data_IF_701696098752
#
_entry.id   IF_701696098752
#
_cell.length_a   1.000
_cell.length_b   1.000
_cell.length_c   1.000
_cell.angle_alpha   90.00
_cell.angle_beta   90.00
_cell.angle_gamma   90.00
#
_symmetry.space_group_name_H-M   'P 1'
#
loop_
_entity.id
_entity.type
_entity.pdbx_description
1 polymer ?
#
# COMPACT_ATOMS: atom_id res chain seq x y z
N UNK A 1 8.99 -23.91 -2.19
CA UNK A 1 9.58 -22.32 -2.20
C UNK A 1 8.50 -21.30 -1.57
N UNK A 2 9.35 -19.99 -1.33
CA UNK A 2 8.50 -19.00 -0.43
C UNK A 2 8.23 -17.98 -1.85
N UNK A 3 7.04 -17.66 -2.51
CA UNK A 3 6.28 -17.08 -3.08
C UNK A 3 6.94 -15.76 -2.61
N UNK A 4 7.14 -14.62 -3.60
CA UNK A 4 7.53 -13.32 -3.56
C UNK A 4 6.73 -12.59 -3.18
N UNK A 5 7.14 -11.97 -1.99
CA UNK A 5 5.44 -11.05 -1.28
C UNK A 5 4.40 -11.97 -0.10
N UNK A 6 4.70 -13.45 -0.33
CA UNK A 6 3.74 -14.11 0.53
C UNK A 6 4.81 -13.66 1.79
N UNK A 7 4.09 -13.38 3.00
CA UNK A 7 4.37 -12.98 4.03
C UNK A 7 3.58 -14.72 4.66
N UNK A 8 4.84 -15.56 5.08
CA UNK A 8 4.72 -16.80 5.83
C UNK A 8 5.18 -16.59 7.05
N UNK A 9 3.79 -16.13 8.06
CA UNK A 9 4.06 -16.06 9.42
C UNK A 9 4.96 -17.40 10.48
N UNK A 10 6.07 -18.09 10.15
CA UNK A 10 6.07 -18.65 10.68
C UNK A 10 6.03 -18.98 12.59
N UNK A 11 6.76 -17.05 12.83
CA UNK A 11 7.04 -17.47 14.34
C UNK A 11 6.21 -16.25 15.05
N UNK A 12 5.18 -16.76 15.41
CA UNK A 12 4.33 -15.43 16.32
C UNK A 12 5.02 -14.81 17.67
N UNK A 13 6.53 -15.30 17.57
CA UNK A 13 7.26 -14.04 18.63
C UNK A 13 7.60 -13.47 17.53
N UNK A 14 8.20 -13.65 16.30
CA UNK A 14 8.55 -12.67 15.49
C UNK A 14 8.02 -11.49 14.98
N UNK A 15 6.30 -12.10 14.53
CA UNK A 15 5.48 -10.79 14.77
C UNK A 15 5.49 -10.10 15.25
N UNK A 16 4.95 -10.47 16.92
CA UNK A 16 5.14 -9.38 17.95
C UNK A 16 6.21 -8.23 18.07
N UNK A 17 7.23 -9.06 17.62
CA UNK A 17 8.63 -7.82 17.93
C UNK A 17 8.42 -6.90 16.95
N UNK A 18 8.04 -7.30 15.49
CA UNK A 18 7.84 -6.49 14.44
C UNK A 18 6.99 -5.49 14.79
N UNK A 19 5.54 -5.71 15.46
CA UNK A 19 4.79 -4.83 15.91
C UNK A 19 5.15 -4.27 16.92
N UNK A 20 5.59 -4.47 18.05
CA UNK A 20 6.63 -3.72 18.99
C UNK A 20 7.51 -2.92 18.75
N UNK A 21 8.27 -3.31 17.82
CA UNK A 21 9.05 -2.22 17.13
C UNK A 21 8.46 -1.23 16.37
N UNK A 22 7.75 -1.28 15.75
CA UNK A 22 6.47 0.08 15.04
C UNK A 22 6.08 0.45 16.08
N UNK A 23 4.94 0.17 17.01
CA UNK A 23 4.31 0.77 18.13
C UNK A 23 5.85 1.68 18.94
N UNK A 24 6.65 1.24 19.48
CA UNK A 24 7.03 1.19 20.64
C UNK A 24 8.22 2.40 19.99
N UNK A 25 8.91 1.97 19.24
CA UNK A 25 9.88 2.68 18.48
C UNK A 25 10.32 3.56 16.97
N UNK A 26 8.76 3.21 16.55
CA UNK A 26 9.15 3.82 14.80
C UNK A 26 7.63 5.00 15.21
N UNK A 27 6.59 4.80 15.29
CA UNK A 27 5.58 6.04 16.27
C UNK A 27 5.87 6.09 17.25
N UNK A 28 4.83 7.72 17.52
CA UNK A 28 4.87 8.48 18.78
C UNK A 28 4.59 7.40 20.02
N UNK A 29 5.16 7.20 21.02
CA UNK A 29 4.78 6.08 21.90
C UNK A 29 4.08 7.06 23.08
N UNK A 30 3.93 8.13 23.20
CA UNK A 30 3.42 9.03 23.87
C UNK A 30 1.73 9.33 22.98
N UNK A 31 2.01 9.54 21.96
CA UNK A 31 0.49 9.59 20.92
C UNK A 31 -0.17 8.03 21.44
N UNK A 32 0.53 7.22 21.05
CA UNK A 32 -0.04 5.71 20.65
C UNK A 32 -0.35 5.06 22.46
N UNK A 33 -0.11 5.62 23.57
CA UNK A 33 -0.48 5.54 24.37
C UNK A 33 -1.98 6.22 24.80
N UNK A 34 -1.82 7.80 24.71
CA UNK A 34 -2.97 8.33 24.53
C UNK A 34 -3.91 7.83 24.13
N UNK A 35 -4.11 7.20 22.53
CA UNK A 35 -4.68 6.63 21.71
C UNK A 35 -5.29 5.70 22.13
N UNK A 36 -4.20 4.49 22.74
CA UNK A 36 -4.84 3.38 23.52
C UNK A 36 -5.36 3.29 24.19
N UNK A 37 -5.35 4.01 25.47
CA UNK A 37 -6.33 4.47 26.76
C UNK A 37 -7.36 4.51 26.15
N UNK A 38 -8.09 5.79 25.29
CA UNK A 38 -9.39 5.65 24.92
C UNK A 38 -9.46 4.59 24.58
N UNK A 39 -9.16 4.06 23.75
CA UNK A 39 -9.62 2.29 23.24
C UNK A 39 -10.08 1.66 24.21
N UNK A 40 -9.00 1.37 25.45
CA UNK A 40 -9.63 1.08 26.99
C UNK A 40 -10.71 1.31 27.20
N UNK A 41 -10.64 2.82 27.67
CA UNK A 41 -11.90 3.27 28.24
C UNK A 41 -13.42 3.26 27.31
N UNK A 42 -13.45 2.08 26.25
CA UNK A 42 -14.75 2.45 25.63
C UNK A 42 -14.74 3.16 24.48
N UNK A 43 -14.68 4.36 24.15
CA UNK A 43 -14.45 5.18 23.26
C UNK A 43 -14.94 4.76 21.73
N UNK A 44 -15.67 5.17 21.05
CA UNK A 44 -16.10 4.95 19.70
C UNK A 44 -15.05 5.02 18.99
N UNK A 45 -15.28 3.75 18.06
CA UNK A 45 -14.23 3.24 17.12
C UNK A 45 -13.95 4.67 15.31
N UNK A 46 -14.45 5.63 15.63
CA UNK A 46 -14.74 7.22 14.73
C UNK A 46 -13.99 7.72 15.73
N UNK A 47 -13.78 7.70 16.86
CA UNK A 47 -12.86 8.85 17.82
C UNK A 47 -11.88 8.37 17.84
N UNK A 48 -11.11 7.25 17.69
CA UNK A 48 -9.83 6.56 17.39
C UNK A 48 -9.38 6.42 16.33
N UNK A 49 -8.00 6.57 16.25
CA UNK A 49 -7.14 6.49 14.87
C UNK A 49 -7.17 5.32 14.60
N UNK A 50 -7.49 5.01 12.83
CA UNK A 50 -7.63 3.71 12.52
C UNK A 50 -6.60 2.78 12.73
N UNK A 51 -5.18 3.04 12.32
CA UNK A 51 -3.88 2.54 13.21
C UNK A 51 -4.10 2.23 14.24
N UNK A 52 -4.65 3.18 15.30
CA UNK A 52 -4.50 2.64 16.46
C UNK A 52 -5.92 1.60 16.77
N UNK A 53 -7.10 1.65 16.30
CA UNK A 53 -7.45 0.48 16.37
C UNK A 53 -6.99 -0.89 16.04
N UNK A 54 -6.80 -0.91 14.38
CA UNK A 54 -6.07 -2.02 14.13
C UNK A 54 -4.96 -2.62 14.66
N UNK A 55 -4.19 -2.03 15.67
CA UNK A 55 -3.47 -2.15 16.31
C UNK A 55 -3.92 -2.97 17.72
N UNK A 56 -4.72 -2.30 18.07
CA UNK A 56 -5.34 -2.94 19.31
C UNK A 56 -5.82 -3.92 18.78
N UNK A 57 -6.93 -4.34 17.89
CA UNK A 57 -7.18 -5.48 17.33
C UNK A 57 -6.55 -6.46 17.19
N UNK A 58 -5.24 -5.99 16.68
CA UNK A 58 -4.48 -7.11 16.39
C UNK A 58 -3.86 -7.69 17.55
N UNK A 59 -3.19 -7.18 19.04
CA UNK A 59 -2.88 -7.74 19.96
C UNK A 59 -4.00 -8.44 20.64
N UNK A 60 -5.21 -8.10 20.56
CA UNK A 60 -6.29 -8.62 21.25
C UNK A 60 -6.05 -10.05 20.60
N UNK A 61 -6.48 -10.66 19.26
CA UNK A 61 -6.36 -11.54 18.52
C UNK A 61 -5.07 -11.91 18.95
N UNK A 62 -4.05 -11.67 19.20
CA UNK A 62 -2.58 -11.86 19.51
C UNK A 62 -2.57 -12.83 20.86
N UNK A 63 -2.99 -12.32 21.65
CA UNK A 63 -3.23 -12.66 23.04
C UNK A 63 -4.34 -13.71 23.16
N UNK A 64 -5.07 -13.26 22.72
CA UNK A 64 -6.47 -14.91 22.65
C UNK A 64 -5.96 -16.24 22.36
N UNK A 65 -4.68 -16.25 21.15
CA UNK A 65 -4.46 -16.98 19.99
C UNK A 65 -3.30 -17.80 21.21
N UNK A 66 -2.28 -16.69 21.69
CA UNK A 66 -1.52 -17.14 23.05
C UNK A 66 -2.34 -18.24 23.73
N UNK A 67 -3.66 -17.20 24.25
CA UNK A 67 -4.28 -18.53 25.40
C UNK A 67 -4.79 -19.40 25.13
N UNK A 68 -5.33 -19.34 23.78
CA UNK A 68 -5.99 -20.59 23.48
C UNK A 68 -5.48 -21.49 22.86
N UNK A 69 -4.27 -21.66 22.47
CA UNK A 69 -3.61 -22.19 21.48
C UNK A 69 -3.82 -22.56 20.05
N UNK A 70 -4.81 -21.39 19.66
CA UNK A 70 -5.21 -21.77 18.48
C UNK A 70 -4.23 -20.71 17.07
N UNK A 71 -4.36 -21.27 16.24
CA UNK A 71 -3.42 -20.17 15.02
C UNK A 71 -4.51 -19.87 14.42
N UNK A 72 -4.04 -18.47 13.51
CA UNK A 72 -5.27 -17.68 12.29
C UNK A 72 -4.14 -16.51 12.25
N UNK A 73 -4.72 -15.77 11.18
CA UNK A 73 -3.84 -14.58 10.85
C UNK A 73 -4.88 -13.76 10.75
N UNK A 74 -5.79 -12.82 11.33
CA UNK A 74 -6.90 -12.03 11.46
C UNK A 74 -6.54 -10.46 10.50
N UNK A 75 -7.64 -10.01 10.28
CA UNK A 75 -7.13 -8.78 9.21
C UNK A 75 -6.41 -7.61 9.99
N UNK A 76 -6.73 -7.22 11.17
CA UNK A 76 -6.22 -6.34 12.17
C UNK A 76 -4.50 -6.73 12.10
N UNK A 77 -4.38 -8.09 12.55
CA UNK A 77 -3.10 -8.87 12.24
C UNK A 77 -2.10 -8.74 11.14
N UNK A 78 -2.97 -9.20 10.10
CA UNK A 78 -2.31 -8.50 8.72
C UNK A 78 -1.75 -7.50 8.85
N UNK A 79 -2.63 -6.70 8.55
CA UNK A 79 -2.55 -5.32 8.46
C UNK A 79 -1.29 -4.23 9.10
N UNK A 80 -1.37 -4.44 10.20
CA UNK A 80 0.31 -4.15 11.11
C UNK A 80 1.21 -4.79 11.14
N UNK A 81 0.91 -5.42 11.05
CA UNK A 81 2.26 -7.10 10.59
C UNK A 81 2.88 -6.40 9.54
N UNK A 82 2.04 -6.21 7.83
CA UNK A 82 2.46 -5.81 6.91
C UNK A 82 3.41 -4.55 6.48
N UNK A 83 2.73 -3.45 7.72
CA UNK A 83 3.28 -2.42 7.96
C UNK A 83 4.10 -2.05 8.72
N UNK A 84 4.84 -2.57 9.84
CA UNK A 84 5.54 -2.90 10.47
C UNK A 84 6.89 -3.32 9.78
N UNK A 85 6.91 -4.28 9.09
CA UNK A 85 7.53 -5.30 8.26
C UNK A 85 8.36 -4.33 7.36
N UNK A 86 7.40 -3.18 7.08
CA UNK A 86 7.93 -2.41 5.69
C UNK A 86 8.64 -1.10 6.29
N UNK A 87 7.84 -0.33 7.46
CA UNK A 87 8.48 0.51 8.02
C UNK A 87 9.79 -0.24 8.28
N UNK A 88 10.01 -0.86 9.00
CA UNK A 88 11.12 -1.73 9.64
C UNK A 88 12.10 -1.46 8.94
N UNK A 89 11.85 -2.11 7.28
CA UNK A 89 12.61 -2.35 6.41
C UNK A 89 13.25 -0.94 5.68
N UNK A 90 12.20 -0.60 5.58
CA UNK A 90 12.49 1.34 4.89
C UNK A 90 13.37 1.88 5.75
N UNK A 91 13.00 1.99 7.14
CA UNK A 91 13.93 2.48 8.08
C UNK A 91 15.64 1.95 8.31
N UNK A 92 15.88 0.73 8.38
CA UNK A 92 17.03 -0.30 7.94
C UNK A 92 17.98 0.08 7.24
N UNK A 93 17.18 0.44 5.99
CA UNK A 93 17.44 0.84 4.43
C UNK A 93 17.98 2.41 3.84
N UNK A 94 17.75 3.27 5.57
CA UNK A 94 17.37 4.58 5.44
C UNK A 94 17.05 5.19 4.36
N UNK A 95 15.80 4.65 3.60
CA UNK A 95 14.97 5.74 2.65
C UNK A 95 14.92 7.36 2.86
N UNK A 96 15.03 7.75 2.03
CA UNK A 96 14.67 9.01 2.12
C UNK A 96 13.51 9.61 2.40
N UNK A 97 13.30 10.55 3.13
CA UNK A 97 11.94 11.31 3.60
C UNK A 97 10.77 10.28 3.88
N UNK A 98 11.51 9.00 4.46
CA UNK A 98 10.20 7.84 5.11
C UNK A 98 9.47 8.64 6.31
N UNK A 99 10.36 9.45 7.17
CA UNK A 99 9.63 10.14 8.45
C UNK A 99 8.13 10.89 8.49
N UNK A 100 8.67 11.54 7.40
CA UNK A 100 7.08 12.43 6.87
C UNK A 100 5.69 11.60 6.45
N UNK A 101 6.10 10.28 5.75
CA UNK A 101 5.48 9.50 5.82
C UNK A 101 5.30 8.65 7.14
N UNK A 102 5.68 8.49 7.65
CA UNK A 102 5.51 8.03 9.15
C UNK A 102 4.47 8.87 10.12
N UNK A 103 4.65 10.65 9.66
CA UNK A 103 4.10 11.72 10.17
C UNK A 103 2.29 11.80 10.20
N UNK A 104 3.07 11.62 8.33
CA UNK A 104 1.04 11.44 7.91
C UNK A 104 0.97 10.15 8.23
N UNK A 105 0.83 9.24 8.68
CA UNK A 105 -0.09 7.76 8.81
C UNK A 105 -0.15 8.10 10.31
N UNK A 106 0.27 9.06 11.38
CA UNK A 106 -0.41 9.14 12.51
C UNK A 106 -1.28 10.22 12.62
N UNK A 107 -1.85 10.81 11.26
CA UNK A 107 -2.52 12.06 11.13
C UNK A 107 -3.55 11.76 11.09
N UNK A 108 -4.61 12.05 12.26
CA UNK A 108 -5.95 12.25 12.12
C UNK A 108 -6.83 12.35 10.82
N UNK A 109 -6.12 13.14 10.19
CA UNK A 109 -6.71 13.07 8.62
C UNK A 109 -6.87 12.30 7.80
N UNK A 110 -7.81 11.29 7.96
CA UNK A 110 -8.19 10.14 7.49
C UNK A 110 -7.51 10.10 5.96
N UNK A 111 -7.31 11.10 5.10
CA UNK A 111 -6.88 10.86 3.67
C UNK A 111 -5.22 10.95 3.54
N UNK A 112 -4.94 11.81 4.98
CA UNK A 112 -3.46 11.32 4.74
C UNK A 112 -2.88 10.50 5.32
N UNK A 113 -3.64 9.81 5.99
CA UNK A 113 -3.43 8.34 6.68
C UNK A 113 -3.50 6.81 5.58
N UNK A 114 -4.28 6.99 4.92
CA UNK A 114 -4.38 6.47 3.72
C UNK A 114 -3.51 6.75 2.56
N UNK A 115 -3.31 8.09 2.53
CA UNK A 115 -2.45 7.86 1.41
C UNK A 115 -0.63 7.53 1.70
N UNK A 116 -0.49 7.97 2.89
CA UNK A 116 0.53 7.41 3.78
C UNK A 116 0.88 6.09 3.89
N UNK A 117 -0.25 5.13 4.33
CA UNK A 117 -0.21 3.59 4.75
C UNK A 117 0.39 3.37 2.86
N UNK A 118 -0.64 3.41 1.94
CA UNK A 118 -0.21 2.93 0.74
C UNK A 118 1.18 3.16 0.12
N UNK A 119 1.22 4.41 0.40
CA UNK A 119 3.20 4.69 -0.28
C UNK A 119 3.97 3.80 0.24
N UNK A 120 3.45 3.53 2.05
CA UNK A 120 4.97 2.77 2.71
C UNK A 120 4.42 1.59 2.01
N UNK A 121 3.33 1.42 1.64
CA UNK A 121 3.34 -0.53 1.02
C UNK A 121 3.90 -0.79 -0.35
N UNK A 122 3.74 0.52 -1.01
CA UNK A 122 4.17 0.89 -2.42
C UNK A 122 5.92 0.32 -2.64
N UNK A 123 6.15 0.89 -1.72
CA UNK A 123 7.91 1.40 -1.16
C UNK A 123 8.59 0.31 -0.65
N UNK A 124 7.83 -0.03 0.70
CA UNK A 124 8.31 -1.66 0.94
C UNK A 124 8.36 -2.58 0.26
N UNK A 125 7.23 -2.66 -0.80
CA UNK A 125 7.31 -3.75 -1.75
C UNK A 125 8.27 -3.67 -2.55
N UNK A 126 8.89 -2.54 -3.53
CA UNK A 126 9.50 -2.19 -4.01
C UNK A 126 10.77 -2.79 -3.40
N UNK A 127 11.57 -2.18 -2.51
CA UNK A 127 12.40 -2.47 -1.19
C UNK A 127 12.73 -3.67 -1.35
N UNK A 128 11.63 -4.89 -0.81
CA UNK A 128 11.84 -6.50 -1.20
C UNK A 128 11.86 -6.99 -2.20
N UNK A 129 11.86 -6.12 -3.37
CA UNK A 129 12.53 -6.77 -4.38
C UNK A 129 13.73 -6.12 -5.07
N UNK A 130 14.49 -5.63 -4.25
CA UNK A 130 15.84 -5.70 -4.36
C UNK A 130 16.17 -3.99 -5.12
N UNK A 131 14.68 -3.48 -5.12
CA UNK A 131 15.21 -2.06 -5.70
C UNK A 131 15.34 -1.09 -4.64
N UNK A 132 16.59 0.04 -4.36
CA UNK A 132 16.20 1.20 -4.12
C UNK A 132 15.33 2.07 -3.95
N UNK A 133 14.79 2.73 -3.02
CA UNK A 133 13.29 4.06 -2.90
C UNK A 133 13.31 4.88 -2.34
N UNK A 134 13.28 5.99 -2.67
CA UNK A 134 13.10 7.41 -2.06
C UNK A 134 11.80 7.56 -2.46
N UNK A 135 11.34 8.43 -0.99
CA UNK A 135 9.99 9.42 -1.08
C UNK A 135 10.39 10.38 -2.03
N UNK A 136 9.44 10.95 -3.06
CA UNK A 136 9.71 12.27 -3.45
C UNK A 136 9.06 13.38 -2.40
N UNK A 137 9.56 14.68 -2.01
CA UNK A 137 8.58 15.36 -1.31
C UNK A 137 8.07 16.73 -2.52
N UNK A 138 7.17 17.13 -2.06
CA UNK A 138 6.53 18.24 -2.79
C UNK A 138 7.19 19.45 -2.26
N UNK A 139 7.42 20.39 -3.97
CA UNK A 139 8.39 21.85 -3.47
C UNK A 139 7.61 22.63 -4.14
N UNK A 140 6.54 23.05 -3.85
CA UNK A 140 5.35 24.04 -4.47
C UNK A 140 4.50 23.83 -5.91
N UNK A 141 5.29 22.31 -6.39
CA UNK A 141 4.47 21.79 -7.38
C UNK A 141 4.09 20.36 -7.01
N UNK A 142 3.59 19.97 -7.70
CA UNK A 142 2.77 18.12 -7.03
C UNK A 142 4.42 17.38 -7.97
N UNK A 143 4.44 16.38 -7.48
CA UNK A 143 5.18 15.44 -7.69
C UNK A 143 5.21 14.13 -7.49
N UNK A 144 5.54 13.46 -8.50
CA UNK A 144 5.60 11.82 -8.21
C UNK A 144 5.64 11.30 -6.84
N UNK A 145 4.86 10.25 -6.23
CA UNK A 145 5.59 9.75 -4.71
C UNK A 145 6.36 9.49 -4.38
N UNK A 146 7.23 8.52 -5.17
CA UNK A 146 8.63 7.83 -5.27
C UNK A 146 8.78 7.82 -5.85
N UNK A 147 10.49 7.78 -5.94
CA UNK A 147 11.40 7.00 -7.22
C UNK A 147 11.84 5.62 -6.83
N UNK A 148 11.73 4.96 -7.76
CA UNK A 148 12.53 3.77 -7.80
C UNK A 148 14.05 3.73 -8.36
N UNK A 149 15.06 3.08 -7.67
CA UNK A 149 15.92 3.17 -8.66
C UNK A 149 16.44 1.89 -8.31
N UNK A 150 17.36 1.19 -9.40
CA UNK A 150 18.05 0.32 -9.65
C UNK A 150 19.12 0.39 -10.48
N UNK A 151 20.62 -0.58 -10.56
CA UNK A 151 21.65 -0.41 -11.21
C UNK A 151 21.28 -0.30 -12.68
N UNK A 152 20.17 -0.39 -13.04
CA UNK A 152 19.59 -0.49 -14.83
C UNK A 152 18.95 0.85 -14.96
N UNK A 153 18.66 1.54 -14.46
CA UNK A 153 17.75 3.04 -13.97
C UNK A 153 16.82 3.25 -13.31
N UNK A 154 15.77 4.10 -13.08
CA UNK A 154 15.13 4.89 -12.35
C UNK A 154 13.56 4.89 -12.72
N UNK A 155 12.32 4.95 -12.15
CA UNK A 155 10.87 4.85 -12.35
C UNK A 155 10.42 5.77 -11.24
N UNK A 156 9.66 6.74 -11.98
CA UNK A 156 8.66 7.38 -11.24
C UNK A 156 7.38 7.17 -11.14
N UNK A 157 7.07 6.74 -10.02
CA UNK A 157 5.98 6.04 -9.11
C UNK A 157 5.02 7.08 -8.65
N UNK A 158 3.68 7.24 -8.91
CA UNK A 158 2.10 7.86 -7.87
C UNK A 158 1.70 6.87 -7.72
N UNK A 159 1.34 6.99 -6.42
CA UNK A 159 0.52 6.00 -5.58
C UNK A 159 -1.12 7.11 -5.48
N UNK A 160 -1.97 6.03 -5.68
CA UNK A 160 -3.67 6.85 -6.19
C UNK A 160 -4.39 5.48 -4.88
N UNK A 161 -4.54 5.69 -3.70
CA UNK A 161 -5.99 4.80 -3.19
C UNK A 161 -6.85 5.10 -3.54
N UNK A 162 -7.85 4.35 -3.75
CA UNK A 162 -9.54 4.92 -4.24
C UNK A 162 -10.09 3.92 -3.39
N UNK A 163 -11.46 4.50 -2.57
CA UNK A 163 -12.28 3.90 -1.77
C UNK A 163 -13.43 3.73 -2.63
N UNK A 164 -14.06 2.75 -3.03
CA UNK A 164 -15.22 2.52 -3.63
C UNK A 164 -16.45 2.79 -3.06
N UNK A 165 -16.44 3.25 -1.73
CA UNK A 165 -17.63 3.73 -0.94
C UNK A 165 -17.73 5.73 -1.55
N UNK A 166 -16.66 5.83 -2.41
CA UNK A 166 -16.66 7.12 -3.46
C UNK A 166 -17.69 6.50 -4.65
N UNK A 167 -19.08 7.72 -4.83
CA UNK A 167 -20.03 7.56 -5.64
C UNK A 167 -19.63 6.46 -6.91
N UNK A 168 -20.21 5.04 -6.82
CA UNK A 168 -19.79 4.26 -8.14
C UNK A 168 -19.66 4.21 -9.50
N UNK A 169 -20.55 5.64 -9.98
CA UNK A 169 -20.41 6.04 -10.88
C UNK A 169 -19.20 7.06 -11.38
N UNK A 170 -19.25 7.79 -10.19
CA UNK A 170 -17.86 8.99 -9.72
C UNK A 170 -16.68 8.33 -10.13
N UNK A 171 -16.53 6.71 -9.27
CA UNK A 171 -15.50 5.76 -9.33
C UNK A 171 -14.54 5.64 -10.14
N UNK A 172 -15.66 5.16 -11.22
CA UNK A 172 -14.26 4.85 -12.23
C UNK A 172 -14.09 6.64 -13.16
N UNK A 173 -14.98 7.34 -13.03
CA UNK A 173 -14.42 8.93 -13.57
C UNK A 173 -13.33 9.35 -12.57
N UNK A 174 -13.08 9.06 -11.48
CA UNK A 174 -12.20 9.37 -10.70
C UNK A 174 -11.21 8.69 -11.00
N UNK A 175 -10.93 7.62 -11.28
CA UNK A 175 -9.69 6.89 -11.58
C UNK A 175 -9.41 7.36 -12.95
N UNK A 176 -9.69 7.61 -13.83
CA UNK A 176 -9.37 8.20 -15.23
C UNK A 176 -9.61 9.85 -14.93
N UNK A 177 -9.58 10.70 -13.87
CA UNK A 177 -9.47 12.34 -13.53
C UNK A 177 -8.04 12.08 -12.67
N UNK A 178 -7.91 11.17 -11.78
CA UNK A 178 -6.74 11.37 -11.01
C UNK A 178 -5.66 10.69 -12.18
N UNK A 179 -5.64 9.70 -12.96
CA UNK A 179 -4.81 9.40 -13.91
C UNK A 179 -4.51 10.43 -15.17
N UNK A 180 -5.25 11.52 -15.25
CA UNK A 180 -5.05 12.75 -15.95
C UNK A 180 -4.31 13.49 -15.32
N UNK A 181 -4.62 13.91 -13.90
CA UNK A 181 -3.70 14.47 -13.48
C UNK A 181 -2.22 14.35 -13.09
N UNK A 182 -2.35 12.94 -12.19
CA UNK A 182 -0.71 12.36 -12.19
C UNK A 182 -0.06 12.39 -13.34
N UNK A 183 -0.43 12.41 -14.48
CA UNK A 183 0.59 12.33 -15.94
C UNK A 183 1.07 13.77 -15.74
N UNK A 184 0.62 14.79 -15.25
CA UNK A 184 1.73 16.07 -15.20
C UNK A 184 2.60 15.88 -14.27
N UNK A 185 2.93 15.27 -13.34
CA UNK A 185 3.47 14.97 -11.92
C UNK A 185 4.51 14.53 -12.28
N UNK A 186 4.50 13.49 -13.73
CA UNK A 186 5.99 13.04 -14.11
C UNK A 186 6.62 13.86 -14.54
N UNK A 187 8.10 13.66 -14.31
CA UNK A 187 9.46 14.42 -14.82
C UNK A 187 9.59 14.82 -16.31
N UNK A 188 9.32 13.32 -16.95
CA UNK A 188 9.03 12.68 -18.72
C UNK A 188 10.71 12.86 -18.70
N UNK A 189 11.34 12.34 -17.50
CA UNK A 189 12.93 12.02 -17.77
C UNK A 189 13.10 10.32 -17.70
N UNK A 190 12.05 9.67 -17.13
CA UNK A 190 12.13 8.20 -16.97
C UNK A 190 10.78 7.48 -16.97
N UNK A 191 10.37 5.98 -16.83
CA UNK A 191 9.10 5.31 -17.04
C UNK A 191 8.69 6.36 -15.40
N UNK A 192 7.04 6.38 -16.21
CA UNK A 192 6.03 6.66 -14.75
C UNK A 192 5.08 6.32 -15.00
N UNK A 193 5.12 5.22 -13.83
CA UNK A 193 4.41 4.63 -13.18
C UNK A 193 2.85 5.04 -12.61
N UNK A 194 1.76 4.34 -12.20
CA UNK A 194 0.23 4.65 -11.04
C UNK A 194 0.23 3.67 -10.76
N UNK A 195 0.23 3.35 -9.57
CA UNK A 195 -0.29 2.30 -8.56
C UNK A 195 -1.56 2.86 -8.42
N UNK A 196 -2.51 1.81 -8.33
CA UNK A 196 -3.82 2.13 -7.87
C UNK A 196 -4.26 0.99 -7.07
N UNK A 197 -4.72 1.32 -5.74
CA UNK A 197 -5.57 0.58 -4.69
C UNK A 197 -6.63 0.86 -5.25
N UNK A 198 -7.11 -0.78 -4.98
CA UNK A 198 -8.45 -1.05 -5.26
C UNK A 198 -9.29 -2.10 -3.97
N UNK A 199 -9.93 -1.73 -3.37
CA UNK A 199 -10.89 -2.88 -2.51
C UNK A 199 -11.28 -3.69 -3.97
N UNK A 200 -11.03 -4.89 -3.16
CA UNK A 200 -10.97 -6.63 -4.10
C UNK A 200 -12.65 -7.15 -3.88
N UNK A 201 -12.87 -6.83 -2.59
CA UNK A 201 -14.73 -7.16 -2.12
C UNK A 201 -15.60 -6.48 -3.32
N UNK A 202 -15.26 -5.42 -3.59
CA UNK A 202 -16.24 -4.94 -4.94
C UNK A 202 -15.78 -5.24 -6.45
N UNK A 203 -14.64 -5.59 -6.77
CA UNK A 203 -13.73 -6.23 -7.71
C UNK A 203 -14.63 -7.15 -8.37
N UNK A 204 -14.49 -8.42 -7.69
CA UNK A 204 -15.07 -9.56 -8.06
C UNK A 204 -16.61 -9.85 -8.51
N UNK A 205 -17.39 -9.25 -7.93
CA UNK A 205 -19.01 -9.03 -8.24
C UNK A 205 -19.16 -8.11 -9.42
N UNK A 206 -17.83 -7.66 -9.65
CA UNK A 206 -18.95 -6.68 -10.75
C UNK A 206 -17.92 -6.78 -12.70
N UNK A 207 -17.88 -8.23 -13.04
CA UNK A 207 -17.02 -8.22 -13.60
C UNK A 207 -17.58 -6.63 -15.40
N UNK A 208 -18.35 -6.03 -15.20
CA UNK A 208 -18.69 -5.03 -15.98
C UNK A 208 -18.03 -3.89 -16.01
N UNK A 209 -18.05 -3.71 -14.34
CA UNK A 209 -17.10 -2.73 -14.04
C UNK A 209 -15.46 -2.75 -13.98
N UNK A 210 -15.30 -3.98 -13.89
CA UNK A 210 -14.12 -4.32 -14.26
C UNK A 210 -13.67 -3.95 -15.68
N UNK A 211 -14.16 -4.40 -16.73
CA UNK A 211 -14.31 -4.37 -17.85
C UNK A 211 -14.27 -2.45 -18.55
N UNK A 212 -15.26 -2.26 -17.59
CA UNK A 212 -15.47 -0.41 -17.53
C UNK A 212 -14.19 0.49 -17.40
N UNK A 213 -13.60 -0.37 -16.53
CA UNK A 213 -12.27 0.70 -15.69
C UNK A 213 -11.15 0.41 -16.43
N UNK A 214 -10.86 -0.98 -17.10
CA UNK A 214 -10.22 -1.16 -18.08
C UNK A 214 -9.96 -0.68 -19.12
N UNK A 215 -11.01 -0.21 -20.12
CA UNK A 215 -11.61 0.46 -20.77
C UNK A 215 -11.56 1.85 -20.48
N UNK A 216 -11.00 2.57 -19.46
CA UNK A 216 -11.01 3.96 -18.93
C UNK A 216 -9.39 4.04 -18.72
N UNK A 217 -8.72 3.17 -17.91
CA UNK A 217 -7.51 3.13 -18.34
C UNK A 217 -6.64 3.33 -19.40
N UNK A 218 -7.50 2.06 -20.18
CA UNK A 218 -6.54 2.26 -21.76
C UNK A 218 -7.05 3.57 -22.40
N UNK A 219 -7.83 4.09 -22.14
CA UNK A 219 -8.07 6.02 -22.76
C UNK A 219 -7.40 6.70 -22.00
N UNK A 220 -6.96 6.50 -20.96
CA UNK A 220 -6.21 7.80 -20.54
C UNK A 220 -4.91 6.93 -20.43
N UNK A 221 -4.35 5.98 -21.19
CA UNK A 221 -2.93 5.25 -21.66
C UNK A 221 -2.72 6.04 -22.73
N UNK A 222 -4.10 5.83 -23.89
CA UNK A 222 -4.04 6.61 -25.24
C UNK A 222 -3.37 7.84 -25.05
N UNK A 223 -3.91 8.63 -24.77
CA UNK A 223 -4.05 9.57 -24.10
C UNK A 223 -2.48 10.59 -23.57
N UNK A 224 -1.38 9.50 -22.99
CA UNK A 224 -0.32 9.80 -22.26
C UNK A 224 0.71 9.45 -22.60
N UNK A 225 1.62 10.13 -23.00
CA UNK A 225 2.90 9.62 -23.01
C UNK A 225 3.72 9.75 -22.06
N UNK A 226 3.29 9.98 -21.07
CA UNK A 226 4.11 10.16 -19.83
C UNK A 226 4.10 9.24 -18.76
N UNK A 227 2.82 8.10 -19.06
CA UNK A 227 2.33 6.79 -18.29
C UNK A 227 3.35 6.13 -18.75
N UNK A 228 3.87 5.00 -18.64
CA UNK A 228 4.54 4.04 -18.59
C UNK A 228 3.65 2.69 -18.69
N UNK A 229 3.10 2.70 -17.50
CA UNK A 229 2.15 1.25 -17.18
C UNK A 229 1.50 2.07 -16.26
N UNK A 230 0.34 1.12 -15.79
CA UNK A 230 -0.86 1.20 -14.55
C UNK A 230 -0.57 0.14 -13.73
N UNK A 231 -0.68 0.23 -12.51
CA UNK A 231 -0.45 -1.10 -11.99
C UNK A 231 -1.73 -1.17 -10.69
N UNK A 232 -2.97 -2.16 -11.13
CA UNK A 232 -4.05 -2.04 -9.62
C UNK A 232 -3.39 -2.91 -8.64
N UNK A 233 -3.43 -2.53 -7.81
CA UNK A 233 -3.37 -3.72 -7.15
C UNK A 233 -4.22 -3.79 -5.89
N UNK A 234 -4.40 -4.65 -5.32
CA UNK A 234 -5.53 -5.56 -4.56
C UNK A 234 -5.39 -6.05 -3.44
N UNK A 235 -5.83 -6.16 -2.27
CA UNK A 235 -5.54 -6.73 -1.10
C UNK A 235 -6.84 -7.83 -1.03
N UNK A 236 -6.60 -9.25 -1.14
CA UNK A 236 -7.34 -9.83 -1.05
C UNK A 236 -6.96 -11.52 0.15
N UNK A 237 -8.21 -11.32 1.35
CA UNK A 237 -8.21 -12.81 1.95
C UNK A 237 -8.67 -13.94 1.62
N UNK A 238 -8.09 -14.91 1.42
CA UNK A 238 -8.24 -16.52 1.35
C UNK A 238 -8.69 -17.21 2.45
N UNK A 239 -9.59 -17.14 2.64
CA UNK A 239 -9.58 -18.54 3.55
C UNK A 239 -9.13 -20.21 3.38
N UNK A 240 -8.22 -20.57 3.82
CA UNK A 240 -7.47 -21.93 3.25
C UNK A 240 -7.62 -22.98 4.47
N UNK A 241 -8.18 -23.75 4.71
CA UNK A 241 -7.82 -25.09 5.81
C UNK A 241 -8.04 -24.26 7.35
N UNK A 242 -8.54 -23.71 7.74
CA UNK A 242 -8.55 -23.08 8.95
C UNK A 242 -7.70 -21.80 9.37
N UNK A 243 -7.09 -21.76 7.59
CA UNK A 243 -6.06 -20.05 7.86
C UNK A 243 -6.49 -19.11 6.73
N UNK A 244 -6.08 -17.92 7.42
CA UNK A 244 -6.26 -16.75 6.17
C UNK A 244 -5.28 -16.34 5.36
N UNK A 245 -4.91 -16.81 4.10
CA UNK A 245 -4.02 -16.08 3.26
C UNK A 245 -4.37 -15.14 2.85
N UNK A 246 -3.22 -14.26 2.83
CA UNK A 246 -3.44 -12.76 2.70
C UNK A 246 -2.64 -12.52 1.38
N UNK A 247 -3.08 -12.17 -0.05
CA UNK A 247 -2.26 -11.82 -0.90
C UNK A 247 -2.81 -10.43 -1.71
N UNK A 248 -1.72 -10.11 -2.04
CA UNK A 248 -1.84 -8.60 -3.21
C UNK A 248 -1.66 -9.42 -3.87
N UNK A 249 -2.99 -9.29 -5.15
CA UNK A 249 -3.21 -9.01 -6.21
C UNK A 249 -2.69 -7.78 -6.71
N UNK A 250 -1.77 -8.08 -8.23
CA UNK A 250 -1.36 -6.89 -8.59
C UNK A 250 -1.72 -7.09 -10.52
N UNK A 251 -2.26 -6.55 -11.10
CA UNK A 251 -2.67 -6.10 -12.10
C UNK A 251 -2.37 -5.20 -13.11
N UNK A 252 -1.49 -5.68 -14.13
CA UNK A 252 -0.46 -4.11 -14.78
C UNK A 252 -1.05 -4.34 -16.50
N UNK A 253 -1.38 -3.06 -16.67
CA UNK A 253 -1.71 -2.27 -18.24
C UNK A 253 -0.48 -1.63 -18.69
N UNK A 254 0.10 -1.93 -19.58
CA UNK A 254 1.41 -1.53 -20.08
C UNK A 254 0.97 -0.58 -21.27
N UNK A 255 1.35 0.91 -21.38
CA UNK A 255 0.63 1.85 -22.20
C UNK A 255 1.47 1.11 -23.37
N UNK A 256 1.12 1.37 -24.63
CA UNK A 256 1.66 1.22 -26.05
C UNK A 256 2.55 1.81 -26.87
N UNK A 257 2.37 3.09 -26.21
CA UNK A 257 2.69 4.34 -27.16
C UNK A 257 3.69 5.09 -25.54
N UNK A 258 4.65 4.76 -24.88
CA UNK A 258 4.84 5.19 -23.52
C UNK A 258 6.53 6.10 -24.17
N UNK A 259 6.28 7.44 -23.82
CA UNK A 259 7.68 7.89 -23.86
C UNK A 259 8.55 7.10 -23.30
N UNK A 260 9.05 6.51 -22.73
CA UNK A 260 9.94 5.70 -21.28
C UNK A 260 9.12 4.31 -21.57
N UNK A 261 9.50 3.24 -21.54
CA UNK A 261 9.35 1.62 -21.73
C UNK A 261 9.64 1.42 -20.56
N UNK A 262 8.65 0.59 -19.54
CA UNK A 262 8.70 -0.10 -18.20
C UNK A 262 10.14 -0.63 -18.72
N UNK A 263 10.99 -0.89 -18.42
CA UNK A 263 12.20 -1.82 -17.76
C UNK A 263 11.50 -3.37 -17.56
N UNK A 264 12.29 -4.21 -18.26
CA UNK A 264 12.14 -5.71 -17.76
C UNK A 264 12.23 -5.66 -16.30
N UNK A 265 13.32 -5.60 -15.54
CA UNK A 265 13.59 -5.34 -14.61
C UNK A 265 12.31 -5.42 -13.82
N UNK A 266 12.04 -4.28 -14.18
CA UNK A 266 10.15 -3.85 -13.08
C UNK A 266 9.30 -4.40 -13.45
N UNK A 267 9.15 -4.96 -15.34
CA UNK A 267 7.66 -6.01 -14.95
C UNK A 267 7.87 -6.99 -14.45
N UNK A 268 9.12 -8.14 -14.54
CA UNK A 268 9.28 -8.96 -14.19
C UNK A 268 9.27 -9.36 -12.42
N UNK A 269 9.60 -8.03 -11.90
CA UNK A 269 9.53 -8.14 -10.56
C UNK A 269 7.87 -7.99 -9.89
N UNK A 270 7.52 -7.23 -10.54
CA UNK A 270 5.83 -6.74 -10.49
C UNK A 270 4.34 -7.33 -10.80
N UNK A 271 5.52 -8.37 -11.62
CA UNK A 271 4.22 -9.03 -12.16
C UNK A 271 4.47 -10.52 -11.73
N UNK A 272 4.41 -11.07 -10.40
CA UNK A 272 4.44 -12.36 -9.95
C UNK A 272 3.24 -12.88 -10.58
N UNK A 273 3.36 -13.95 -11.16
CA UNK A 273 2.43 -14.99 -11.34
C UNK A 273 2.06 -15.70 -10.61
#
# INVERSE_FOLDING_TARGET
>A
MNIPGQLRLNDTKSLINEINELIYKNLDKQWMTVEWEKKENGESADKIHPLVNAAFDAYQHIDNFIRTNTAGITPAIWEISELAIKINNLKRNNVKSLQNRIDNLISFDHSLYLTARYEIQVAGMLLSRGHGVEFIEECGSKTPDILAVNGLGKCEIECKHKDPSEDQLDYIKSIYNNTQGARKQFSKNYPGLIFIDIAKDKYGEYQIECKRLLEEIERALRNSFSISAIIITSKVSIEECDDFVYRHRAFVIVNKNPRYIVSDWLKNNLISK
#
